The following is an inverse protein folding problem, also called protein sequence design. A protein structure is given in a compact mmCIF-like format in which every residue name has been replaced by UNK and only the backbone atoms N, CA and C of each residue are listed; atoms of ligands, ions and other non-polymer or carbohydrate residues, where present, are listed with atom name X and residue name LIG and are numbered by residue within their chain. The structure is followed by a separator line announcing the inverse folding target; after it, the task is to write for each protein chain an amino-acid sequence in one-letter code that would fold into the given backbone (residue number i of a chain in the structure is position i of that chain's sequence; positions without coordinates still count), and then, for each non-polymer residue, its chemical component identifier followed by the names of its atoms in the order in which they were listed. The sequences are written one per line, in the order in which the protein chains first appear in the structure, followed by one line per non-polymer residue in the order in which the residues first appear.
data_IF_546448038405
#
_entry.id   IF_546448038405
#
_cell.length_a   1.000
_cell.length_b   1.000
_cell.length_c   1.000
_cell.angle_alpha   90.00
_cell.angle_beta   90.00
_cell.angle_gamma   90.00
#
_symmetry.space_group_name_H-M   'P 1'
#
loop_
_entity.id
_entity.type
_entity.pdbx_description
1 polymer ?
#
# COMPACT_ATOMS: atom_id res chain seq x y z
N UNK A 1 -0.53 21.08 -5.65
CA UNK A 1 -1.20 21.28 -7.10
C UNK A 1 -2.73 21.83 -6.73
N UNK A 2 -2.94 22.65 -7.28
CA UNK A 2 -4.33 23.54 -7.32
C UNK A 2 -4.89 23.39 -8.93
N UNK A 3 -6.16 24.26 -8.96
CA UNK A 3 -6.82 24.43 -10.49
C UNK A 3 -7.50 25.69 -10.53
N UNK A 4 -6.82 25.97 -11.44
CA UNK A 4 -7.30 27.72 -11.74
C UNK A 4 -8.28 27.66 -13.25
N UNK A 5 -9.46 28.24 -13.40
CA UNK A 5 -10.51 28.11 -13.85
C UNK A 5 -9.79 29.12 -15.64
N UNK A 6 -8.99 30.59 -14.94
CA UNK A 6 -8.42 31.01 -16.00
C UNK A 6 -7.01 31.45 -15.84
N UNK A 7 -6.74 31.85 -16.74
CA UNK A 7 -5.17 32.13 -16.92
C UNK A 7 -4.86 33.04 -16.03
N UNK A 8 -3.40 33.45 -15.88
CA UNK A 8 -3.73 34.85 -14.98
C UNK A 8 -2.36 34.79 -13.92
N UNK A 9 -2.39 35.96 -13.01
CA UNK A 9 -1.41 35.72 -11.88
C UNK A 9 -1.70 35.11 -10.59
N UNK A 10 -1.27 34.07 -10.51
CA UNK A 10 -1.45 33.43 -8.57
C UNK A 10 -1.19 34.40 -8.18
N UNK A 11 -1.62 34.87 -6.73
CA UNK A 11 -1.23 35.36 -5.58
C UNK A 11 -1.12 34.53 -4.58
N UNK A 12 -1.02 34.62 -3.74
CA UNK A 12 -0.55 33.42 -2.71
C UNK A 12 -0.26 33.82 -1.37
N UNK A 13 -0.68 34.46 -0.16
CA UNK A 13 -0.90 34.69 0.68
C UNK A 13 -0.88 33.94 2.04
N UNK A 14 -0.56 34.13 3.11
CA UNK A 14 -0.15 33.38 4.53
C UNK A 14 -0.77 34.45 5.94
N UNK A 15 -2.39 34.45 6.16
CA UNK A 15 -3.01 35.32 7.08
C UNK A 15 -2.10 34.60 8.31
N UNK A 16 -1.75 35.65 9.10
CA UNK A 16 -1.68 35.19 10.69
C UNK A 16 -1.59 37.06 11.14
N UNK A 17 -2.00 36.74 12.22
CA UNK A 17 -2.68 37.85 13.48
C UNK A 17 -1.92 39.65 13.04
N UNK A 18 -2.76 39.78 11.47
CA UNK A 18 -2.49 41.00 11.33
C UNK A 18 -2.65 41.00 9.77
N UNK A 19 -2.09 41.85 8.69
CA UNK A 19 -2.23 41.69 7.17
C UNK A 19 -1.66 40.39 6.97
N UNK A 20 -2.22 39.71 6.03
CA UNK A 20 -1.63 38.54 4.89
C UNK A 20 -0.46 38.96 4.71
N UNK A 21 0.56 38.32 4.90
CA UNK A 21 1.99 37.87 4.22
C UNK A 21 2.11 37.26 3.13
N UNK A 22 2.13 38.49 1.64
CA UNK A 22 2.42 37.48 0.76
C UNK A 22 3.67 36.12 0.46
N UNK A 23 3.21 35.29 0.00
CA UNK A 23 4.29 34.25 -0.01
C UNK A 23 4.83 33.92 -1.23
N UNK A 24 4.03 34.27 -2.58
CA UNK A 24 4.49 33.72 -3.87
C UNK A 24 3.32 34.74 -4.72
N UNK A 25 3.63 34.86 -5.42
CA UNK A 25 3.22 35.28 -7.06
C UNK A 25 3.78 34.72 -8.11
N UNK A 26 2.75 34.04 -8.91
CA UNK A 26 3.71 33.06 -10.00
C UNK A 26 2.20 33.10 -11.79
N UNK A 27 2.62 32.99 -12.61
CA UNK A 27 2.07 32.96 -14.17
C UNK A 27 0.72 31.42 -13.26
N UNK A 28 -0.07 31.25 -13.85
CA UNK A 28 -1.09 29.74 -13.93
C UNK A 28 -1.36 30.05 -15.15
N UNK A 29 -1.70 28.93 -15.88
CA UNK A 29 -2.84 28.83 -17.24
C UNK A 29 -3.76 28.14 -16.81
N UNK A 30 -5.11 28.56 -17.26
CA UNK A 30 -6.12 27.60 -17.60
C UNK A 30 -5.43 26.32 -16.96
N UNK A 31 -6.84 25.20 -16.20
CA UNK A 31 -6.50 23.90 -15.22
C UNK A 31 -5.62 24.03 -14.58
N UNK A 32 -4.77 23.60 -13.98
CA UNK A 32 -4.03 23.15 -13.42
C UNK A 32 -2.36 23.82 -13.22
N UNK A 33 -2.01 24.45 -11.44
CA UNK A 33 -0.92 25.09 -11.29
C UNK A 33 -0.29 24.41 -9.95
N UNK A 34 0.81 24.46 -9.82
CA UNK A 34 1.49 23.83 -8.71
C UNK A 34 2.06 25.22 -7.54
N UNK A 35 1.89 25.43 -6.75
CA UNK A 35 2.13 26.03 -5.63
C UNK A 35 4.17 25.65 -5.86
N UNK A 36 4.58 26.76 -5.09
CA UNK A 36 6.48 26.29 -4.79
C UNK A 36 6.30 26.06 -3.77
N UNK A 37 8.05 25.67 -3.22
CA UNK A 37 7.71 25.79 -1.49
C UNK A 37 7.37 26.70 -0.91
N UNK A 38 6.38 27.01 -0.22
CA UNK A 38 5.68 28.49 0.89
C UNK A 38 6.47 28.51 2.12
N UNK A 39 7.58 29.20 2.12
CA UNK A 39 7.56 29.17 4.25
C UNK A 39 6.49 29.38 4.84
N UNK A 40 6.47 28.16 5.58
CA UNK A 40 5.15 27.80 6.58
C UNK A 40 6.15 28.03 7.71
N UNK A 41 4.70 28.27 9.05
CA UNK A 41 5.19 28.40 10.25
C UNK A 41 4.76 27.03 11.20
N UNK A 42 5.13 26.59 12.00
CA UNK A 42 5.03 25.72 12.85
C UNK A 42 3.60 26.00 13.36
N UNK A 43 2.72 25.06 13.87
CA UNK A 43 1.47 25.02 13.85
C UNK A 43 0.42 25.49 12.38
N UNK A 44 -0.50 26.06 12.67
CA UNK A 44 -1.24 26.29 11.49
C UNK A 44 -1.34 27.28 10.54
N UNK A 45 -1.55 27.12 8.89
CA UNK A 45 -1.31 27.93 7.78
C UNK A 45 -2.49 28.00 7.29
N UNK A 46 -3.45 29.31 7.39
CA UNK A 46 -4.36 30.15 6.42
C UNK A 46 -3.86 30.45 5.34
N UNK A 47 -3.34 29.82 4.28
CA UNK A 47 -3.34 29.89 3.15
C UNK A 47 -4.50 30.61 2.21
N UNK A 48 -4.56 31.99 1.66
CA UNK A 48 -5.48 32.96 0.76
C UNK A 48 -4.47 32.81 -0.62
N UNK A 49 -5.51 32.45 -1.47
CA UNK A 49 -4.86 32.26 -2.76
C UNK A 49 -5.95 32.99 -3.64
N UNK A 50 -5.67 33.94 -4.90
CA UNK A 50 -6.50 34.52 -5.59
C UNK A 50 -5.67 35.01 -6.95
N UNK A 51 -6.67 34.57 -7.70
CA UNK A 51 -6.00 34.62 -8.97
C UNK A 51 -6.69 36.02 -9.82
N UNK A 52 -5.61 36.86 -10.54
CA UNK A 52 -5.89 37.97 -11.28
C UNK A 52 -5.31 37.93 -12.87
N UNK A 53 -6.93 38.03 -13.54
CA UNK A 53 -6.63 37.55 -15.36
C UNK A 53 -5.68 38.70 -15.71
N UNK A 54 -6.09 38.97 -17.30
CA UNK A 54 -5.25 39.78 -17.93
C UNK A 54 -5.97 41.23 -17.86
N UNK A 55 -7.34 40.89 -17.49
CA UNK A 55 -8.53 42.26 -17.69
C UNK A 55 -8.15 43.29 -16.42
N UNK A 56 -7.48 42.09 -15.43
CA UNK A 56 -7.40 42.87 -14.16
C UNK A 56 -8.65 42.24 -13.00
N UNK A 57 -9.16 41.38 -13.49
CA UNK A 57 -10.31 41.19 -12.67
C UNK A 57 -9.44 40.21 -11.80
N UNK A 58 -9.84 40.54 -10.07
CA UNK A 58 -9.66 39.72 -9.09
C UNK A 58 -10.31 38.58 -8.78
N UNK A 59 -10.53 36.72 -8.95
CA UNK A 59 -11.32 35.82 -8.40
C UNK A 59 -11.03 36.20 -6.61
N UNK A 60 -12.21 35.69 -6.32
CA UNK A 60 -12.69 35.52 -4.89
C UNK A 60 -11.67 34.82 -4.18
N UNK A 61 -11.11 35.06 -2.84
CA UNK A 61 -10.16 34.44 -2.50
C UNK A 61 -10.54 32.86 -2.26
N UNK A 62 -9.84 31.95 -2.75
CA UNK A 62 -9.49 30.65 -2.11
C UNK A 62 -8.69 30.47 -1.08
N UNK A 63 -9.48 29.12 0.06
CA UNK A 63 -8.82 29.06 1.32
C UNK A 63 -8.07 27.68 1.46
N UNK A 64 -6.75 27.70 2.32
CA UNK A 64 -6.73 26.16 2.35
C UNK A 64 -5.87 26.13 3.50
N UNK A 65 -6.19 25.26 4.71
CA UNK A 65 -5.67 25.24 5.90
C UNK A 65 -4.29 23.91 6.27
N UNK A 66 -3.15 24.78 6.02
CA UNK A 66 -2.15 23.66 6.08
C UNK A 66 -1.39 23.61 7.89
N UNK A 67 -1.19 22.66 8.56
CA UNK A 67 -1.03 22.69 9.56
C UNK A 67 0.93 21.81 9.41
N UNK A 68 1.21 22.38 10.26
CA UNK A 68 3.06 21.99 9.97
C UNK A 68 3.45 21.68 11.75
N UNK A 69 4.47 20.91 11.64
CA UNK A 69 4.63 20.56 13.10
C UNK A 69 6.24 19.77 13.14
N UNK A 70 6.77 19.72 14.45
CA UNK A 70 8.04 18.88 14.38
C UNK A 70 7.49 17.09 14.39
N UNK A 71 8.28 16.42 13.65
CA UNK A 71 7.84 14.88 14.69
C UNK A 71 8.11 15.10 16.12
N UNK A 72 7.54 13.82 16.59
CA UNK A 72 8.19 13.53 18.14
C UNK A 72 9.79 13.19 18.12
N UNK A 73 10.43 12.86 19.14
CA UNK A 73 11.39 12.22 19.27
C UNK A 73 11.01 11.01 19.73
N UNK A 74 12.25 10.05 19.00
CA UNK A 74 12.43 8.48 20.06
C UNK A 74 12.04 8.05 21.31
N UNK A 75 11.42 7.00 21.73
CA UNK A 75 10.72 6.87 22.87
C UNK A 75 12.88 6.40 23.29
N UNK A 76 12.74 6.48 25.02
CA UNK A 76 14.24 6.67 25.33
C UNK A 76 13.63 5.57 26.46
N UNK A 77 14.62 4.74 26.60
CA UNK A 77 14.83 3.88 28.06
C UNK A 77 13.60 2.31 27.51
N UNK A 78 13.66 1.94 26.43
CA UNK A 78 13.11 0.73 25.80
C UNK A 78 13.62 -0.52 26.72
N UNK A 79 13.10 -1.12 27.79
CA UNK A 79 13.24 -2.49 28.10
C UNK A 79 12.28 -3.09 28.01
N UNK A 80 12.84 -4.62 28.38
CA UNK A 80 11.61 -6.18 27.43
C UNK A 80 12.35 -6.90 29.05
N UNK A 81 10.89 -6.98 29.68
CA UNK A 81 11.04 -8.04 30.30
C UNK A 81 10.52 -9.64 30.37
N UNK A 82 10.75 -10.79 30.21
CA UNK A 82 10.23 -12.22 29.61
C UNK A 82 10.26 -12.80 30.71
N UNK A 83 9.24 -13.56 30.99
CA UNK A 83 8.38 -14.21 31.76
C UNK A 83 7.87 -15.32 31.12
N UNK A 84 8.51 -16.48 30.78
CA UNK A 84 7.97 -17.51 29.59
C UNK A 84 7.60 -17.01 28.82
N UNK A 85 6.75 -17.26 28.32
CA UNK A 85 6.02 -16.70 26.98
C UNK A 85 5.47 -15.27 27.03
N UNK A 86 5.39 -14.44 28.09
CA UNK A 86 4.99 -12.98 28.00
C UNK A 86 5.89 -12.04 28.43
N UNK A 87 5.93 -11.37 27.22
CA UNK A 87 7.05 -10.48 27.27
C UNK A 87 6.37 -8.95 27.30
N UNK A 88 7.06 -8.62 28.72
CA UNK A 88 6.52 -6.43 29.29
C UNK A 88 7.87 -6.08 28.34
N UNK A 89 7.16 -4.84 27.80
CA UNK A 89 8.03 -4.15 26.66
C UNK A 89 7.69 -2.70 27.82
N UNK A 90 8.24 -1.94 28.06
CA UNK A 90 8.51 -0.72 28.86
C UNK A 90 9.22 0.50 28.36
N UNK A 91 9.13 1.88 28.28
CA UNK A 91 9.49 2.88 28.07
C UNK A 91 9.82 4.24 28.78
N UNK A 92 10.60 4.93 28.67
CA UNK A 92 9.93 6.35 29.14
C UNK A 92 9.15 6.89 28.50
N UNK A 93 8.14 7.95 29.11
CA UNK A 93 7.27 9.04 28.13
C UNK A 93 7.84 9.81 27.56
N UNK A 94 7.93 10.36 26.32
CA UNK A 94 8.39 11.30 25.65
C UNK A 94 8.06 12.62 26.21
N UNK A 95 9.59 13.71 26.35
CA UNK A 95 9.15 15.33 26.97
C UNK A 95 8.16 16.26 25.92
N UNK A 96 7.68 15.39 24.64
CA UNK A 96 6.73 16.45 24.45
C UNK A 96 5.15 16.27 24.44
N UNK A 97 4.52 17.27 24.93
CA UNK A 97 3.33 17.44 25.38
C UNK A 97 2.47 16.67 24.67
N UNK A 98 2.50 17.29 23.15
CA UNK A 98 1.36 16.27 22.12
C UNK A 98 1.82 14.83 21.57
N UNK A 99 2.52 14.20 21.83
CA UNK A 99 2.52 12.40 22.46
C UNK A 99 0.90 12.19 22.22
N UNK A 100 0.51 11.76 22.08
CA UNK A 100 -0.74 10.92 21.99
C UNK A 100 -1.02 9.10 22.33
N UNK A 101 0.04 8.85 22.19
CA UNK A 101 0.53 7.42 22.42
C UNK A 101 1.81 6.62 21.54
N UNK A 102 1.81 5.22 21.19
CA UNK A 102 2.94 5.06 20.67
C UNK A 102 2.64 3.35 20.11
N UNK A 103 3.68 3.43 18.93
CA UNK A 103 3.88 2.10 18.44
C UNK A 103 4.81 1.03 18.46
N UNK A 104 4.70 -0.09 19.43
CA UNK A 104 5.49 -1.19 19.94
C UNK A 104 5.76 -1.75 18.34
N UNK A 105 6.85 -2.39 18.03
CA UNK A 105 7.09 -3.22 17.00
C UNK A 105 7.90 -4.38 17.21
N UNK A 106 7.50 -5.58 17.08
CA UNK A 106 8.68 -6.73 16.89
C UNK A 106 8.63 -7.11 15.81
N UNK A 107 10.35 -6.94 15.38
CA UNK A 107 11.34 -7.13 14.32
C UNK A 107 10.64 -5.97 13.72
N UNK A 108 9.96 -6.16 12.47
CA UNK A 108 9.48 -5.01 11.74
C UNK A 108 8.10 -4.89 11.56
N UNK A 109 7.26 -5.84 12.73
CA UNK A 109 6.02 -6.04 12.18
C UNK A 109 5.39 -5.09 14.18
N UNK A 110 3.85 -4.24 13.74
CA UNK A 110 3.87 -3.84 14.64
C UNK A 110 2.85 -4.40 15.81
N UNK A 111 3.17 -4.05 16.99
CA UNK A 111 2.71 -4.96 17.99
C UNK A 111 1.12 -5.75 18.02
N UNK A 112 0.14 -4.13 17.91
CA UNK A 112 -0.78 -3.64 17.69
C UNK A 112 -0.92 -4.09 16.41
N UNK A 113 -1.97 -4.70 15.55
CA UNK A 113 -2.24 -4.91 14.28
C UNK A 113 -3.28 -3.71 13.86
N UNK A 114 -3.50 -3.42 12.95
CA UNK A 114 -4.34 -2.77 12.11
C UNK A 114 -6.04 -3.13 12.37
N UNK A 115 -6.99 -2.99 12.77
CA UNK A 115 -8.38 -3.24 13.08
C UNK A 115 -9.41 -2.36 12.42
N UNK A 116 -10.50 -3.39 12.20
CA UNK A 116 -11.66 -2.87 11.58
C UNK A 116 -12.19 -1.85 12.77
N UNK A 117 -13.07 -0.72 12.42
CA UNK A 117 -14.01 0.38 13.40
C UNK A 117 -15.10 -0.10 13.52
N UNK A 118 -15.43 -0.35 14.39
CA UNK A 118 -17.05 -0.65 14.86
C UNK A 118 -17.94 0.11 15.38
N UNK A 119 -17.63 1.23 15.71
CA UNK A 119 -17.69 2.29 16.71
C UNK A 119 -18.18 3.88 15.84
N UNK A 120 -18.62 3.65 14.49
CA UNK A 120 -18.80 4.90 13.44
C UNK A 120 -20.57 4.68 13.07
N UNK A 121 -20.71 6.54 13.85
CA UNK A 121 -21.92 6.63 13.16
C UNK A 121 -22.02 7.14 11.12
N UNK A 122 -22.87 6.94 11.20
CA UNK A 122 -23.28 7.62 9.58
C UNK A 122 -24.11 8.37 9.36
N UNK A 123 -23.67 9.56 8.35
CA UNK A 123 -24.98 10.40 8.01
C UNK A 123 -24.71 10.64 6.12
N UNK A 124 -25.58 11.23 5.80
CA UNK A 124 -25.52 11.69 4.00
C UNK A 124 -25.85 12.68 3.97
N UNK A 125 -25.77 13.55 2.56
CA UNK A 125 -26.33 14.59 2.03
C UNK A 125 -27.62 13.29 1.20
N UNK A 126 -29.13 14.10 0.85
CA UNK A 126 -29.99 13.87 0.99
C UNK A 126 -30.20 12.06 0.39
N UNK A 127 -30.03 11.62 1.64
CA UNK A 127 -30.37 10.14 1.17
C UNK A 127 -31.60 9.79 1.18
N UNK A 128 -31.71 8.12 0.05
CA UNK A 128 -33.34 7.45 -0.52
C UNK A 128 -33.18 7.00 0.51
N UNK A 129 -31.98 5.98 1.31
CA UNK A 129 -32.47 5.05 2.08
C UNK A 129 -31.81 5.05 3.22
N UNK A 130 -31.71 4.29 4.29
CA UNK A 130 -31.00 4.78 5.60
C UNK A 130 -29.23 5.05 5.07
N UNK A 131 -28.72 5.18 5.41
CA UNK A 131 -27.20 5.70 5.51
C UNK A 131 -26.59 4.57 6.66
N UNK A 132 -26.94 3.88 7.52
CA UNK A 132 -26.46 3.00 7.62
C UNK A 132 -26.61 1.68 7.04
N UNK A 133 -27.04 1.40 6.44
CA UNK A 133 -26.86 0.35 5.31
C UNK A 133 -25.68 0.26 4.92
N UNK A 134 -25.02 1.64 4.92
CA UNK A 134 -23.54 1.14 4.19
C UNK A 134 -22.40 0.35 5.53
N UNK A 135 -23.14 0.28 6.36
CA UNK A 135 -21.72 -0.06 7.52
C UNK A 135 -22.66 -1.25 8.58
N UNK A 136 -23.75 -1.69 8.02
CA UNK A 136 -24.28 -2.72 8.59
C UNK A 136 -23.86 -4.05 8.25
N UNK A 137 -22.70 -4.62 7.57
CA UNK A 137 -22.38 -5.79 7.37
C UNK A 137 -22.65 -6.67 6.73
N UNK A 138 -24.36 -6.64 5.83
CA UNK A 138 -25.15 -6.72 5.29
C UNK A 138 -25.46 -6.51 3.49
N UNK A 139 -24.45 -7.30 2.57
CA UNK A 139 -24.34 -7.22 2.00
C UNK A 139 -25.49 -6.80 0.59
N UNK A 140 -26.26 -7.34 1.39
CA UNK A 140 -28.04 -7.21 0.26
C UNK A 140 -28.27 -5.83 0.41
N UNK A 141 -27.70 -4.89 1.53
CA UNK A 141 -28.24 -3.45 2.03
C UNK A 141 -27.44 -2.35 1.39
N UNK A 142 -28.20 -1.45 1.25
CA UNK A 142 -26.94 -0.38 0.32
C UNK A 142 -27.24 1.10 1.05
N UNK A 143 -26.49 2.35 1.25
CA UNK A 143 -26.44 3.39 1.25
C UNK A 143 -27.03 3.77 -0.70
N UNK A 144 -28.07 4.39 -0.82
CA UNK A 144 -28.49 4.98 -2.06
C UNK A 144 -28.20 6.69 -1.98
N UNK A 145 -27.36 7.00 -2.60
CA UNK A 145 -27.50 8.41 -2.75
C UNK A 145 -28.13 9.22 -4.13
N UNK A 146 -29.07 10.44 -3.60
CA UNK A 146 -29.95 11.35 -4.04
C UNK A 146 -30.41 10.62 -5.87
N UNK A 147 -31.84 11.60 -6.24
CA UNK A 147 -32.17 10.46 -7.33
C UNK A 147 -32.07 11.30 -8.45
N UNK A 148 -31.87 10.42 -9.47
CA UNK A 148 -31.70 10.96 -11.18
C UNK A 148 -30.22 11.63 -11.72
N UNK A 149 -28.93 10.98 -11.84
CA UNK A 149 -27.70 11.34 -12.32
C UNK A 149 -27.67 10.38 -13.85
N UNK A 150 -27.72 11.08 -14.84
CA UNK A 150 -27.00 10.31 -15.90
C UNK A 150 -25.72 11.44 -16.57
N UNK A 151 -24.96 10.33 -16.48
CA UNK A 151 -23.33 10.49 -17.38
C UNK A 151 -22.83 11.55 -17.43
N UNK A 152 -22.29 11.98 -16.02
CA UNK A 152 -21.90 13.54 -15.33
C UNK A 152 -21.60 13.65 -14.37
N UNK A 153 -20.97 15.23 -13.59
CA UNK A 153 -20.63 15.17 -12.39
C UNK A 153 -22.05 15.21 -11.62
N UNK A 154 -21.42 14.91 -10.17
CA UNK A 154 -22.33 14.56 -8.61
C UNK A 154 -22.18 15.77 -8.12
N UNK A 155 -23.42 16.58 -7.69
CA UNK A 155 -23.27 17.94 -6.65
C UNK A 155 -24.00 17.07 -5.55
N UNK A 156 -23.09 17.78 -4.42
CA UNK A 156 -23.88 17.54 -2.86
C UNK A 156 -24.20 15.83 -2.76
N UNK A 157 -23.79 14.30 -3.15
CA UNK A 157 -23.61 13.57 -2.66
C UNK A 157 -22.37 12.96 -2.25
N UNK A 158 -22.66 13.16 -0.93
CA UNK A 158 -21.95 12.49 0.43
C UNK A 158 -22.56 11.35 1.03
N UNK A 159 -21.68 10.56 1.84
CA UNK A 159 -21.72 9.75 2.57
C UNK A 159 -20.69 10.35 3.86
N UNK A 160 -21.27 10.52 5.02
CA UNK A 160 -20.05 10.81 5.92
C UNK A 160 -20.03 9.95 7.50
N UNK A 161 -18.77 9.27 7.76
CA UNK A 161 -18.76 8.94 8.64
C UNK A 161 -18.10 9.01 10.16
N UNK A 162 -18.21 9.08 11.15
CA UNK A 162 -18.36 9.95 12.38
C UNK A 162 -17.92 9.06 13.75
N UNK A 163 -16.68 9.31 14.30
CA UNK A 163 -15.97 8.44 15.37
C UNK A 163 -16.38 9.74 16.48
N UNK A 164 -16.28 8.84 17.59
CA UNK A 164 -16.50 9.81 18.94
C UNK A 164 -14.89 10.90 19.50
N UNK A 165 -13.99 10.22 18.90
CA UNK A 165 -12.54 10.39 18.84
C UNK A 165 -11.78 10.37 17.49
N UNK A 166 -10.27 11.11 17.37
CA UNK A 166 -10.10 10.78 16.22
C UNK A 166 -9.25 9.57 16.24
N UNK A 167 -9.33 9.11 15.22
CA UNK A 167 -8.75 7.24 14.59
C UNK A 167 -7.63 7.67 13.70
N UNK A 168 -6.66 6.71 13.95
CA UNK A 168 -5.77 6.86 12.53
C UNK A 168 -5.75 6.09 11.47
N UNK A 169 -6.61 6.65 10.39
CA UNK A 169 -7.02 6.12 9.01
C UNK A 169 -6.30 5.48 8.45
N UNK A 170 -6.23 4.08 8.49
CA UNK A 170 -4.80 3.15 7.79
C UNK A 170 -5.71 2.81 5.92
N UNK A 171 -6.61 2.17 6.49
CA UNK A 171 -7.50 1.84 4.90
C UNK A 171 -8.66 2.01 5.13
N UNK A 172 -9.59 2.05 4.00
CA UNK A 172 -10.76 1.85 3.80
C UNK A 172 -11.08 0.52 2.69
N UNK A 173 -12.23 -0.57 2.74
CA UNK A 173 -12.89 -1.38 1.98
C UNK A 173 -14.54 -1.23 1.35
N UNK A 174 -14.40 -0.36 0.24
CA UNK A 174 -15.68 -0.20 -0.06
C UNK A 174 -16.23 -1.27 -0.92
N UNK A 175 -17.65 -2.03 -0.76
CA UNK A 175 -18.59 -2.89 -1.53
C UNK A 175 -19.74 -2.22 -2.55
N UNK A 176 -19.58 -1.74 -3.77
CA UNK A 176 -20.73 -1.04 -4.31
C UNK A 176 -21.95 -2.55 -5.09
N UNK A 177 -22.78 -2.10 -5.16
CA UNK A 177 -23.79 -2.82 -5.75
C UNK A 177 -24.06 -3.11 -6.53
N UNK A 178 -24.11 -4.26 -7.51
CA UNK A 178 -23.65 -4.50 -9.20
C UNK A 178 -24.10 -3.15 -9.89
N UNK A 179 -23.50 -3.01 -10.93
CA UNK A 179 -24.11 -1.71 -11.94
C UNK A 179 -24.30 -0.38 -11.47
N UNK A 180 -24.07 -0.10 -9.75
CA UNK A 180 -24.43 1.00 -9.20
C UNK A 180 -23.30 1.90 -8.33
N UNK A 181 -22.15 1.49 -8.91
CA UNK A 181 -21.11 2.38 -8.57
C UNK A 181 -20.87 3.80 -9.43
N UNK A 182 -20.00 4.64 -8.60
CA UNK A 182 -19.97 5.85 -9.65
C UNK A 182 -18.73 5.46 -10.57
N UNK A 183 -18.09 6.55 -11.35
CA UNK A 183 -17.11 6.26 -12.16
C UNK A 183 -16.01 6.96 -11.84
N UNK A 184 -15.95 8.30 -10.74
CA UNK A 184 -14.87 8.43 -9.76
C UNK A 184 -15.71 8.88 -7.81
N UNK A 185 -14.55 8.70 -7.56
CA UNK A 185 -14.92 9.42 -5.76
C UNK A 185 -13.78 9.42 -5.42
N UNK A 186 -13.97 10.70 -4.50
CA UNK A 186 -12.85 11.53 -3.66
C UNK A 186 -13.19 10.88 -1.87
N UNK A 187 -12.26 10.45 -1.23
CA UNK A 187 -11.98 10.26 0.12
C UNK A 187 -11.76 11.48 1.05
N UNK A 188 -12.70 12.34 1.60
CA UNK A 188 -12.40 13.60 2.26
C UNK A 188 -12.23 13.25 3.66
N UNK A 189 -11.16 13.84 4.51
CA UNK A 189 -11.00 13.43 5.56
C UNK A 189 -10.95 14.95 6.29
N UNK A 190 -11.48 15.14 7.77
CA UNK A 190 -11.98 16.69 8.31
C UNK A 190 -10.46 16.09 9.19
N UNK A 191 -10.01 17.75 9.14
CA UNK A 191 -9.20 18.51 9.85
C UNK A 191 -8.91 18.79 11.22
N UNK A 192 -10.45 18.79 11.13
CA UNK A 192 -11.10 19.91 12.57
C UNK A 192 -11.01 21.27 12.33
N UNK A 193 -10.39 21.54 10.67
CA UNK A 193 -11.07 22.98 9.72
C UNK A 193 -12.20 22.83 8.71
N UNK A 194 -11.01 22.26 7.79
CA UNK A 194 -11.59 21.45 6.83
C UNK A 194 -11.53 20.31 6.38
N UNK A 195 -12.14 19.92 5.24
CA UNK A 195 -12.55 18.43 4.13
C UNK A 195 -10.99 18.52 3.75
N UNK A 196 -10.35 17.86 4.41
CA UNK A 196 -8.65 17.60 2.98
C UNK A 196 -9.02 15.80 2.53
N UNK A 197 -8.57 16.09 1.08
CA UNK A 197 -8.74 15.05 -0.05
C UNK A 197 -7.38 14.16 0.64
N UNK A 198 -8.01 13.12 1.23
CA UNK A 198 -6.99 11.69 1.09
C UNK A 198 -6.89 11.01 0.33
N UNK A 199 -7.80 10.91 -0.63
CA UNK A 199 -7.74 9.85 -1.70
C UNK A 199 -8.78 9.90 -2.95
N UNK A 200 -8.48 9.74 -4.10
CA UNK A 200 -9.04 10.35 -5.09
C UNK A 200 -8.95 9.15 -6.12
N UNK A 201 -10.31 8.38 -6.87
CA UNK A 201 -10.36 7.27 -7.71
C UNK A 201 -11.58 7.47 -8.54
N UNK A 202 -10.53 6.80 -10.00
CA UNK A 202 -11.05 7.91 -11.26
C UNK A 202 -11.76 6.10 -12.24
N UNK A 203 -11.41 4.90 -11.51
CA UNK A 203 -11.65 4.11 -11.78
C UNK A 203 -12.39 3.19 -11.31
N UNK A 204 -13.88 3.36 -10.92
CA UNK A 204 -13.77 2.73 -9.60
C UNK A 204 -14.63 1.36 -9.87
N UNK A 205 -13.84 0.05 -8.80
CA UNK A 205 -14.61 -1.57 -8.92
C UNK A 205 -15.56 -1.78 -8.15
N UNK A 206 -16.21 -2.64 -8.38
CA UNK A 206 -17.49 -3.03 -7.43
C UNK A 206 -16.96 -3.54 -5.95
N UNK A 207 -15.58 -3.79 -6.19
CA UNK A 207 -14.77 -4.14 -4.60
C UNK A 207 -13.68 -3.43 -4.78
N UNK A 208 -13.73 -1.95 -3.95
CA UNK A 208 -12.71 -1.15 -3.67
C UNK A 208 -11.44 -1.03 -3.02
N UNK A 209 -10.20 -1.33 -3.12
CA UNK A 209 -9.43 -1.35 -1.69
C UNK A 209 -8.95 -0.61 -1.62
N UNK A 210 -8.53 0.92 -0.66
CA UNK A 210 -7.43 1.62 -0.66
C UNK A 210 -6.66 2.03 0.74
N UNK A 211 -5.90 1.67 0.46
CA UNK A 211 -4.25 2.14 1.88
C UNK A 211 -4.43 3.63 1.93
N UNK A 212 -4.46 4.07 3.16
CA UNK A 212 -4.33 5.13 3.72
C UNK A 212 -2.60 5.38 4.40
N UNK A 213 -1.61 5.87 3.77
CA UNK A 213 0.12 5.79 4.01
C UNK A 213 0.54 6.69 3.64
N UNK A 214 1.09 7.65 4.85
CA UNK A 214 0.62 7.25 6.03
C UNK A 214 -0.66 7.61 6.68
N UNK A 215 -1.16 6.72 7.63
CA UNK A 215 -2.14 7.19 8.56
C UNK A 215 -2.96 7.95 8.59
N UNK A 216 -3.95 8.65 7.97
CA UNK A 216 -4.74 9.57 8.20
C UNK A 216 -5.10 10.03 9.80
N UNK A 217 -4.89 10.56 10.81
CA UNK A 217 -5.80 10.97 12.01
C UNK A 217 -6.85 12.10 11.67
N UNK A 218 -7.70 11.48 12.20
CA UNK A 218 -9.30 12.13 11.53
C UNK A 218 -10.58 11.30 12.14
N UNK A 219 -11.54 12.02 13.34
CA UNK A 219 -12.72 11.61 13.93
C UNK A 219 -13.96 11.85 12.53
N UNK A 220 -13.60 11.92 11.24
CA UNK A 220 -14.70 12.23 10.44
C UNK A 220 -14.20 12.03 8.84
N UNK A 221 -14.74 10.77 8.43
CA UNK A 221 -14.60 10.89 6.95
C UNK A 221 -15.99 11.27 5.65
N UNK A 222 -15.78 11.78 4.52
CA UNK A 222 -16.51 11.51 3.66
C UNK A 222 -16.08 10.80 2.38
N UNK A 223 -16.62 9.84 1.92
CA UNK A 223 -16.71 9.49 0.27
C UNK A 223 -18.30 10.13 -0.08
N UNK A 224 -17.19 10.68 -1.50
CA UNK A 224 -18.02 12.16 -2.02
C UNK A 224 -17.70 11.37 -3.59
N UNK A 225 -19.19 10.61 -4.00
CA UNK A 225 -18.92 10.51 -5.06
C UNK A 225 -19.12 11.36 -6.35
N UNK A 226 -17.97 11.59 -7.51
CA UNK A 226 -17.78 12.82 -8.21
C UNK A 226 -18.35 12.84 -9.47
N UNK A 227 -18.38 11.35 -10.18
CA UNK A 227 -18.85 10.99 -11.73
C UNK A 227 -19.99 9.77 -11.50
N UNK A 228 -21.42 10.30 -12.42
CA UNK A 228 -22.14 8.87 -11.85
C UNK A 228 -21.31 7.76 -13.25
N UNK A 229 -22.20 6.44 -12.99
CA UNK A 229 -21.93 5.53 -14.19
C UNK A 229 -23.28 5.98 -15.15
N UNK A 230 -23.18 5.61 -16.56
CA UNK A 230 -24.51 5.34 -17.63
C UNK A 230 -24.20 6.37 -18.85
N UNK A 231 -24.93 5.70 -19.91
CA UNK A 231 -25.07 6.63 -20.99
C UNK A 231 -26.77 7.69 -21.10
N UNK A 232 -26.59 8.86 -21.38
CA UNK A 232 -27.92 9.27 -21.59
C UNK A 232 -28.95 8.73 -22.58
N UNK A 233 -30.35 8.62 -21.82
CA UNK A 233 -31.01 8.13 -22.76
C UNK A 233 -31.96 6.52 -22.28
N UNK A 234 -31.12 5.71 -20.74
CA UNK A 234 -31.53 4.60 -20.43
C UNK A 234 -32.69 5.11 -18.95
N UNK A 235 -34.39 3.98 -19.32
CA UNK A 235 -35.40 3.86 -18.75
C UNK A 235 -35.55 3.79 -17.60
N UNK A 236 -34.15 3.68 -16.66
CA UNK A 236 -33.74 2.51 -15.14
C UNK A 236 -33.82 4.02 -14.45
N UNK A 237 -33.93 4.26 -12.98
CA UNK A 237 -33.65 4.88 -11.92
C UNK A 237 -32.17 4.82 -11.50
N UNK A 238 -31.09 5.32 -12.19
CA UNK A 238 -30.01 4.82 -11.34
C UNK A 238 -29.42 5.91 -10.22
N UNK A 239 -28.98 5.24 -9.09
CA UNK A 239 -28.87 5.49 -8.21
C UNK A 239 -27.50 4.79 -7.78
N UNK A 240 -26.42 5.47 -7.17
CA UNK A 240 -25.37 4.93 -6.57
C UNK A 240 -25.61 4.51 -5.58
N UNK A 241 -25.09 3.26 -5.24
CA UNK A 241 -25.35 2.03 -3.84
C UNK A 241 -24.29 1.61 -3.33
N UNK A 242 -23.81 2.14 -2.05
CA UNK A 242 -22.54 1.92 -1.43
C UNK A 242 -23.32 1.02 -0.79
N UNK A 243 -23.09 -1.04 -0.20
CA UNK A 243 -23.40 -2.02 0.30
C UNK A 243 -22.47 -1.79 1.61
N UNK A 244 -21.30 -1.82 1.26
CA UNK A 244 -20.53 -1.94 2.59
C UNK A 244 -19.38 -0.80 2.58
N UNK A 245 -19.24 -0.22 3.69
CA UNK A 245 -17.55 0.26 3.42
C UNK A 245 -17.33 0.19 4.94
N UNK A 246 -15.68 -0.87 4.86
CA UNK A 246 -14.84 -0.86 6.22
C UNK A 246 -14.21 0.14 6.43
N UNK A 247 -13.52 0.56 7.45
CA UNK A 247 -12.47 1.62 8.14
C UNK A 247 -11.47 1.17 8.55
N UNK A 248 -10.40 0.62 8.62
CA UNK A 248 -9.42 -0.03 9.12
C UNK A 248 -8.61 1.64 10.13
N UNK A 249 -8.63 1.34 11.52
CA UNK A 249 -7.50 2.29 11.93
C UNK A 249 -6.19 1.06 12.21
N UNK A 250 -5.14 1.99 12.28
CA UNK A 250 -3.77 1.95 13.15
C UNK A 250 -3.98 2.14 14.54
N UNK A 251 -3.99 1.01 15.21
CA UNK A 251 -4.76 1.52 17.09
C UNK A 251 -2.94 2.05 17.36
N UNK A 252 -3.09 3.14 18.57
CA UNK A 252 -2.05 2.77 19.35
C UNK A 252 -2.37 2.64 20.88
N UNK A 253 -0.80 2.59 21.56
CA UNK A 253 -0.86 1.87 22.96
C UNK A 253 -0.83 3.40 23.06
N UNK A 254 -1.59 3.97 24.42
CA UNK A 254 -1.84 4.83 25.21
C UNK A 254 -1.11 4.73 26.37
N UNK A 255 -0.54 3.84 26.90
CA UNK A 255 0.73 3.98 27.85
C UNK A 255 1.92 3.73 27.94
N UNK A 256 2.97 4.04 28.53
CA UNK A 256 4.39 3.45 27.97
C UNK A 256 4.98 2.62 28.95
N UNK A 257 3.33 1.00 28.42
CA UNK A 257 4.19 0.09 28.98
C UNK A 257 3.26 -1.12 27.78
N UNK A 258 3.70 -1.98 27.41
CA UNK A 258 2.37 -3.23 26.62
C UNK A 258 2.78 -4.80 26.70
N UNK A 259 1.98 -5.72 27.19
CA UNK A 259 2.34 -6.50 27.46
C UNK A 259 1.93 -7.58 26.85
N UNK A 260 2.62 -8.77 25.95
CA UNK A 260 2.37 -9.66 24.69
C UNK A 260 2.89 -11.07 24.74
N UNK A 261 2.26 -11.61 24.43
CA UNK A 261 2.26 -13.24 24.96
C UNK A 261 2.63 -13.79 23.26
N UNK A 262 3.94 -14.34 23.39
CA UNK A 262 4.91 -14.23 22.03
C UNK A 262 5.13 -16.17 22.07
N UNK A 263 5.24 -16.60 21.01
CA UNK A 263 6.31 -18.11 20.91
C UNK A 263 7.65 -18.10 20.85
N UNK A 264 8.50 -18.94 21.11
CA UNK A 264 9.68 -18.67 21.32
C UNK A 264 10.16 -18.37 20.07
N UNK A 265 11.15 -17.38 20.51
CA UNK A 265 12.47 -16.65 19.18
C UNK A 265 13.34 -15.85 19.50
N UNK A 266 13.71 -15.00 19.26
CA UNK A 266 14.32 -13.78 19.28
C UNK A 266 13.67 -12.53 18.83
N UNK A 267 13.26 -11.71 19.28
CA UNK A 267 12.57 -10.55 18.91
C UNK A 267 13.55 -9.25 19.19
N UNK A 268 13.95 -8.65 18.25
CA UNK A 268 14.59 -7.01 18.36
C UNK A 268 12.87 -6.35 18.69
N UNK A 269 12.49 -5.62 19.40
CA UNK A 269 11.62 -4.83 20.10
C UNK A 269 12.32 -2.79 19.70
N UNK A 270 11.36 -2.35 19.50
CA UNK A 270 11.63 -0.75 18.65
C UNK A 270 10.21 -0.41 19.23
N UNK A 271 10.21 1.09 19.57
CA UNK A 271 9.09 2.02 19.29
C UNK A 271 9.39 2.70 19.22
N UNK A 272 8.14 3.85 18.68
CA UNK A 272 8.31 4.94 18.06
C UNK A 272 6.97 5.74 18.84
N UNK A 273 7.18 7.17 19.08
CA UNK A 273 6.08 8.18 18.97
C UNK A 273 4.79 8.62 18.24
N UNK A 274 3.95 8.73 18.41
CA UNK A 274 2.79 9.69 17.56
C UNK A 274 2.18 10.72 18.36
N UNK A 275 2.24 11.60 17.31
CA UNK A 275 1.57 12.95 18.27
C UNK A 275 0.21 13.74 17.67
N UNK A 276 -0.19 14.76 18.25
CA UNK A 276 -1.86 15.10 18.07
C UNK A 276 -2.04 15.52 16.26
N UNK A 277 -1.04 15.65 15.43
CA UNK A 277 -0.69 16.28 14.03
C UNK A 277 -1.35 14.41 13.04
N UNK A 278 -0.70 13.57 13.95
CA UNK A 278 -0.97 11.82 13.53
C UNK A 278 1.07 11.81 13.24
N UNK A 279 1.52 12.39 13.39
CA UNK A 279 3.12 12.07 12.56
C UNK A 279 3.99 11.40 13.59
N UNK A 280 4.53 10.81 13.29
CA UNK A 280 5.11 9.22 13.11
C UNK A 280 6.38 9.52 13.78
N UNK A 281 7.57 9.77 15.18
CA UNK A 281 8.96 10.24 15.37
C UNK A 281 9.82 8.61 14.43
N UNK A 282 10.73 8.89 15.12
CA UNK A 282 11.65 7.91 14.60
C UNK A 282 11.74 6.91 15.69
N UNK A 283 12.23 5.37 15.48
CA UNK A 283 11.65 4.05 16.20
C UNK A 283 12.99 4.62 17.72
N UNK A 284 13.10 3.35 18.60
CA UNK A 284 14.36 3.73 19.64
C UNK A 284 14.99 2.56 19.17
N UNK A 285 16.33 3.05 19.54
CA UNK A 285 17.32 1.42 19.52
C UNK A 285 16.35 0.36 19.96
N UNK A 286 17.00 -0.51 19.17
CA UNK A 286 16.35 -2.01 19.17
C UNK A 286 16.59 -2.43 20.74
N UNK A 287 15.72 -3.45 21.39
CA UNK A 287 15.95 -4.24 22.73
C UNK A 287 15.77 -5.51 21.74
N UNK A 288 16.31 -6.52 22.45
CA UNK A 288 16.23 -8.29 22.14
C UNK A 288 15.31 -8.97 23.26
N UNK A 289 13.83 -9.21 22.76
CA UNK A 289 13.49 -10.30 23.71
C UNK A 289 13.57 -11.69 23.48
N UNK A 290 14.67 -12.22 24.14
CA UNK A 290 14.72 -14.08 23.75
C UNK A 290 13.24 -15.10 24.33
N UNK A 291 12.51 -15.08 23.68
CA UNK A 291 11.38 -16.29 24.39
C UNK A 291 11.85 -17.43 23.99
N UNK A 292 11.40 -18.16 25.08
CA UNK A 292 11.81 -19.79 24.91
C UNK A 292 13.25 -19.52 24.58
N UNK A 293 12.84 -20.82 23.34
CA UNK A 293 14.12 -21.14 22.82
C UNK A 293 14.26 -20.16 21.65
N UNK A 294 15.62 -19.32 21.44
CA UNK A 294 16.02 -18.30 20.16
C UNK A 294 17.43 -18.39 19.99
N UNK A 295 18.00 -19.40 19.76
CA UNK A 295 19.11 -20.18 19.33
C UNK A 295 18.94 -20.64 17.97
N UNK A 296 18.70 -19.50 16.52
CA UNK A 296 19.07 -20.12 15.40
C UNK A 296 19.97 -21.21 15.07
N UNK A 297 19.43 -22.06 14.15
CA UNK A 297 20.39 -23.48 13.65
C UNK A 297 21.74 -22.78 13.04
N UNK A 298 22.72 -24.00 13.29
CA UNK A 298 23.67 -23.41 12.56
C UNK A 298 23.42 -23.54 10.83
N UNK A 299 24.29 -22.23 10.35
CA UNK A 299 24.51 -22.53 8.57
C UNK A 299 24.51 -23.78 8.02
N UNK A 300 24.13 -23.94 6.64
CA UNK A 300 24.47 -25.26 5.86
C UNK A 300 25.48 -24.68 4.86
N UNK A 301 25.78 -25.82 3.85
CA UNK A 301 26.81 -25.60 3.21
C UNK A 301 25.95 -25.97 1.71
N UNK A 302 25.63 -25.31 1.11
CA UNK A 302 24.96 -25.32 -0.25
C UNK A 302 25.78 -25.76 -1.37
N UNK A 303 25.61 -26.74 -1.82
CA UNK A 303 26.26 -27.20 -3.59
C UNK A 303 24.82 -27.25 -4.33
N UNK A 304 25.24 -27.10 -5.72
CA UNK A 304 23.99 -27.94 -6.97
C UNK A 304 25.24 -28.01 -8.54
N UNK A 305 23.82 -28.65 -8.64
CA UNK A 305 24.94 -29.04 -10.40
C UNK A 305 23.20 -28.16 -10.97
N UNK A 306 23.65 -28.02 -12.94
CA UNK A 306 22.30 -28.50 -14.06
C UNK A 306 22.48 -29.14 -14.68
N UNK A 307 21.20 -30.03 -14.45
CA UNK A 307 20.69 -31.26 -15.47
C UNK A 307 19.82 -31.03 -16.61
N UNK A 308 19.95 -30.26 -17.79
CA UNK A 308 19.74 -29.49 -19.06
C UNK A 308 18.29 -28.46 -18.16
N UNK A 309 17.34 -28.72 -18.35
CA UNK A 309 16.54 -27.36 -17.45
C UNK A 309 16.40 -27.13 -16.06
N UNK A 310 17.08 -28.60 -15.62
CA UNK A 310 16.87 -28.23 -13.97
C UNK A 310 18.17 -28.26 -12.90
N UNK A 311 17.99 -27.20 -11.92
CA UNK A 311 18.43 -27.35 -10.81
C UNK A 311 18.75 -28.23 -10.08
N UNK A 312 19.84 -29.23 -9.77
CA UNK A 312 19.38 -29.86 -8.61
C UNK A 312 20.55 -29.10 -7.23
N UNK A 313 20.10 -29.40 -6.41
CA UNK A 313 20.08 -28.54 -5.27
C UNK A 313 20.90 -29.70 -4.02
N UNK A 314 21.80 -29.34 -3.35
CA UNK A 314 21.86 -30.57 -2.26
C UNK A 314 22.97 -29.40 -1.22
N UNK A 315 22.34 -29.40 0.08
CA UNK A 315 23.36 -28.91 1.07
C UNK A 315 23.60 -29.56 2.57
N UNK A 316 24.16 -29.44 3.41
CA UNK A 316 24.90 -30.20 4.39
C UNK A 316 23.52 -29.86 5.58
N UNK A 317 23.64 -30.82 6.44
CA UNK A 317 22.59 -30.69 7.52
C UNK A 317 23.13 -29.79 8.68
N UNK A 318 22.59 -29.25 9.08
CA UNK A 318 22.67 -27.99 10.21
C UNK A 318 23.19 -29.03 11.56
N UNK A 319 24.12 -28.38 12.57
CA UNK A 319 24.94 -29.18 13.19
C UNK A 319 23.62 -28.34 14.64
N UNK A 320 22.95 -27.66 14.44
CA UNK A 320 21.78 -27.60 15.40
C UNK A 320 20.83 -29.03 15.64
N UNK A 321 20.20 -29.83 16.76
CA UNK A 321 19.45 -30.75 16.55
C UNK A 321 18.20 -30.62 16.58
N UNK A 322 17.43 -29.25 16.61
CA UNK A 322 16.09 -28.82 16.46
C UNK A 322 16.00 -28.93 14.87
N UNK A 323 16.38 -28.51 13.83
CA UNK A 323 16.29 -28.05 12.48
C UNK A 323 15.04 -29.08 12.33
N UNK A 324 13.88 -27.92 12.76
CA UNK A 324 12.57 -28.54 11.45
C UNK A 324 12.40 -28.59 9.98
N UNK A 325 13.15 -27.25 9.35
CA UNK A 325 12.86 -26.58 7.97
C UNK A 325 14.29 -26.24 7.47
N UNK A 326 14.39 -25.89 5.95
CA UNK A 326 15.16 -25.50 5.22
C UNK A 326 14.40 -24.57 4.21
N UNK A 327 14.54 -22.84 4.32
CA UNK A 327 14.27 -22.53 3.50
C UNK A 327 15.25 -22.23 2.21
N UNK A 328 14.91 -22.46 0.54
CA UNK A 328 15.49 -22.04 -0.35
C UNK A 328 14.84 -21.15 -1.13
N UNK A 329 16.16 -20.04 -1.22
CA UNK A 329 15.61 -18.85 -1.75
C UNK A 329 16.66 -19.23 -3.29
N UNK A 330 15.94 -18.18 -4.40
CA UNK A 330 16.31 -18.01 -5.35
C UNK A 330 16.32 -16.55 -5.90
N UNK A 331 17.25 -16.09 -6.62
CA UNK A 331 17.57 -14.74 -6.60
C UNK A 331 16.75 -13.47 -5.58
N UNK A 332 17.25 -14.01 -3.99
CA UNK A 332 16.64 -13.18 -3.00
C UNK A 332 14.94 -13.51 -2.89
N UNK A 333 14.18 -14.19 -3.41
CA UNK A 333 12.75 -14.90 -3.42
C UNK A 333 12.88 -15.88 -2.66
N UNK A 334 12.03 -16.42 -1.82
CA UNK A 334 11.87 -17.49 -1.41
C UNK A 334 10.73 -18.62 -2.27
N UNK A 335 12.01 -19.97 -2.86
CA UNK A 335 11.19 -21.04 -3.97
C UNK A 335 10.81 -22.22 -3.30
N UNK A 336 11.27 -22.31 -2.29
CA UNK A 336 10.78 -23.10 -1.40
C UNK A 336 10.82 -23.58 0.16
N UNK A 337 10.01 -24.17 0.78
CA UNK A 337 10.56 -24.76 2.39
C UNK A 337 10.38 -26.55 2.44
N UNK A 338 11.59 -26.90 2.59
CA UNK A 338 11.60 -28.29 2.35
C UNK A 338 11.82 -28.64 4.42
N UNK A 339 10.88 -29.50 4.35
CA UNK A 339 11.14 -30.27 5.81
C UNK A 339 12.15 -31.19 5.93
N UNK A 340 12.62 -31.13 7.13
CA UNK A 340 14.11 -31.91 7.59
C UNK A 340 13.64 -33.38 8.12
N UNK A 341 14.59 -34.05 7.56
CA UNK A 341 15.42 -34.37 7.41
C UNK A 341 16.16 -34.35 5.57
N UNK A 342 15.32 -33.69 5.01
CA UNK A 342 15.61 -33.53 3.74
C UNK A 342 16.26 -32.49 3.75
N UNK A 343 17.26 -32.24 3.18
CA UNK A 343 18.76 -31.80 2.58
C UNK A 343 18.95 -31.51 0.85
N UNK A 344 18.07 -31.61 0.44
CA UNK A 344 18.07 -31.52 -1.56
C UNK A 344 16.55 -31.16 -1.82
N UNK A 345 16.67 -30.74 -3.04
CA UNK A 345 15.80 -29.92 -4.38
C UNK A 345 16.34 -29.93 -5.06
N UNK A 346 15.06 -30.48 -6.22
CA UNK A 346 15.47 -30.18 -7.70
C UNK A 346 14.56 -28.96 -8.24
N UNK A 347 15.16 -27.65 -8.39
CA UNK A 347 14.30 -26.80 -9.34
C UNK A 347 14.09 -26.82 -10.89
N UNK A 348 12.66 -27.23 -10.96
CA UNK A 348 12.32 -27.93 -12.73
C UNK A 348 12.43 -27.16 -13.81
N UNK A 349 12.06 -27.18 -15.17
CA UNK A 349 12.08 -26.08 -15.92
C UNK A 349 12.38 -24.92 -16.26
N UNK A 350 13.41 -24.43 -15.71
CA UNK A 350 14.06 -23.01 -15.79
C UNK A 350 14.30 -22.93 -17.08
N UNK A 351 13.81 -21.73 -17.36
CA UNK A 351 14.54 -20.37 -18.36
C UNK A 351 15.86 -20.72 -19.18
N UNK A 352 16.16 -20.72 -19.99
CA UNK A 352 17.85 -20.07 -19.80
C UNK A 352 18.14 -18.92 -19.15
N UNK A 353 19.37 -18.87 -18.49
CA UNK A 353 19.60 -17.76 -17.46
C UNK A 353 20.75 -18.45 -16.37
N UNK A 354 20.97 -17.26 -15.69
CA UNK A 354 21.59 -17.96 -14.58
C UNK A 354 20.67 -16.97 -12.79
N UNK A 355 20.92 -18.64 -12.36
CA UNK A 355 20.03 -18.63 -10.88
C UNK A 355 20.77 -18.26 -9.75
N UNK A 356 20.92 -17.98 -8.99
CA UNK A 356 21.62 -17.70 -7.58
C UNK A 356 20.64 -18.01 -6.58
N UNK A 357 21.28 -19.23 -5.87
CA UNK A 357 20.41 -19.96 -4.70
C UNK A 357 21.50 -19.90 -3.44
N UNK A 358 20.56 -19.53 -2.77
CA UNK A 358 20.69 -19.62 -0.90
C UNK A 358 20.08 -20.48 0.01
N UNK A 359 20.29 -21.36 0.81
CA UNK A 359 20.04 -21.90 2.07
C UNK A 359 19.82 -21.59 3.17
N UNK A 360 18.70 -21.37 3.86
CA UNK A 360 19.13 -20.71 5.57
C UNK A 360 18.06 -21.64 6.27
N UNK A 361 18.69 -22.46 7.37
CA UNK A 361 18.30 -23.65 8.51
C UNK A 361 17.04 -22.78 9.06
N UNK A 362 15.66 -23.69 9.52
CA UNK A 362 14.98 -23.33 10.83
C UNK A 362 14.81 -24.39 11.59
N UNK A 363 14.63 -23.98 12.35
CA UNK A 363 14.16 -24.85 13.70
C UNK A 363 12.91 -24.78 13.67
N UNK A 364 12.38 -25.68 15.17
CA UNK A 364 11.00 -26.06 15.08
C UNK A 364 9.74 -24.88 15.01
N UNK A 365 10.41 -23.63 15.71
CA UNK A 365 10.12 -22.53 16.22
C UNK A 365 10.53 -21.16 15.17
N UNK A 366 10.98 -21.45 14.03
CA UNK A 366 11.32 -20.24 12.89
C UNK A 366 12.43 -19.65 13.24
N UNK A 367 13.28 -19.73 14.05
CA UNK A 367 14.63 -19.54 14.34
C UNK A 367 15.01 -19.83 13.03
N UNK A 368 15.59 -18.87 12.55
CA UNK A 368 16.35 -19.01 10.89
C UNK A 368 17.93 -18.56 11.11
N UNK A 369 18.46 -19.42 10.52
CA UNK A 369 20.29 -19.48 10.30
C UNK A 369 20.77 -17.96 9.45
N UNK A 370 21.99 -18.26 9.37
CA UNK A 370 22.72 -16.68 8.50
C UNK A 370 22.47 -17.63 7.31
N UNK A 371 22.24 -17.31 6.01
CA UNK A 371 22.46 -17.83 4.97
C UNK A 371 23.61 -18.71 4.72
N UNK A 372 23.24 -19.71 4.13
CA UNK A 372 24.51 -20.76 3.51
C UNK A 372 25.32 -19.78 1.79
N UNK A 373 26.17 -20.35 2.02
CA UNK A 373 26.81 -19.61 0.73
C UNK A 373 25.89 -19.51 -0.53
N UNK A 374 26.36 -18.63 -1.22
CA UNK A 374 25.48 -18.29 -2.41
C UNK A 374 26.49 -19.30 -3.61
N UNK A 375 24.80 -20.07 -4.64
CA UNK A 375 25.86 -21.05 -5.36
C UNK A 375 24.70 -20.26 -6.84
N UNK A 376 25.71 -19.88 -7.63
CA UNK A 376 25.24 -19.19 -8.74
C UNK A 376 24.88 -20.66 -9.90
N UNK A 377 24.21 -20.88 -10.80
CA UNK A 377 23.90 -21.92 -11.67
C UNK A 377 23.76 -21.83 -12.72
N UNK A 378 24.26 -22.06 -14.14
CA UNK A 378 23.99 -21.53 -15.14
C UNK A 378 23.07 -22.18 -16.11
N UNK A 379 21.73 -21.99 -16.58
CA UNK A 379 20.97 -22.84 -17.41
C UNK A 379 21.25 -22.52 -18.66
N UNK A 380 21.73 -23.55 -19.68
CA UNK A 380 22.05 -23.06 -20.99
C UNK A 380 21.64 -24.29 -22.00
N UNK A 381 20.33 -24.42 -22.27
CA UNK A 381 19.90 -25.57 -23.00
C UNK A 381 20.08 -24.64 -24.45
N UNK A 382 20.52 -25.81 -25.55
CA UNK A 382 20.89 -25.36 -26.90
C UNK A 382 18.93 -24.80 -27.33
N UNK A 383 18.62 -23.76 -28.24
CA UNK A 383 17.41 -23.79 -28.80
C UNK A 383 17.26 -24.74 -30.14
N UNK A 384 16.42 -24.72 -30.57
CA UNK A 384 16.02 -25.04 -32.46
C UNK A 384 16.87 -24.26 -33.08
N UNK A 385 17.53 -25.00 -33.87
CA UNK A 385 18.31 -23.99 -35.39
C UNK A 385 17.18 -23.31 -35.93
N UNK A 386 18.39 -22.35 -36.33
CA UNK A 386 17.33 -21.28 -37.29
C UNK A 386 17.25 -21.79 -38.45
N UNK A 387 15.89 -21.67 -39.04
CA UNK A 387 15.32 -22.67 -40.67
C UNK A 387 16.47 -22.09 -41.55
N UNK A 388 17.03 -23.08 -42.04
CA UNK A 388 18.01 -22.45 -43.45
C UNK A 388 17.22 -23.19 -44.65
N UNK A 389 17.80 -22.50 -45.97
CA UNK A 389 17.26 -22.45 -46.93
C UNK A 389 15.82 -21.93 -47.56
N UNK A 390 15.41 -21.27 -46.73
CA UNK A 390 14.17 -20.93 -47.00
C UNK A 390 14.00 -19.99 -48.41
N UNK A 391 12.98 -21.15 -48.91
CA UNK A 391 12.80 -20.81 -50.31
C UNK A 391 11.32 -20.42 -50.54
N UNK A 392 10.70 -19.63 -51.31
CA UNK A 392 9.06 -18.91 -51.96
C UNK A 392 8.99 -18.57 -53.12
N UNK A 393 7.62 -19.59 -53.48
CA UNK A 393 7.74 -19.57 -54.67
C UNK A 393 6.19 -19.53 -54.97
N UNK A 394 5.75 -18.07 -55.77
CA UNK A 394 4.23 -17.71 -56.28
C UNK A 394 3.63 -19.27 -56.90
N UNK A 395 2.68 -19.35 -56.84
CA UNK A 395 1.69 -20.72 -57.37
C UNK A 395 0.73 -20.11 -58.74
N UNK A 396 1.40 -20.47 -59.87
CA UNK A 396 1.01 -20.05 -61.48
C UNK A 396 -0.16 -19.26 -61.16
N UNK A 397 -1.45 -19.94 -60.21
CA UNK A 397 -2.86 -19.63 -60.38
C UNK A 397 -3.44 -19.30 -59.08
N UNK A 398 -3.64 -18.24 -58.75
CA UNK A 398 -4.65 -17.85 -57.30
C UNK A 398 -3.30 -17.26 -56.39
N UNK A 399 -3.53 -16.34 -55.24
CA UNK A 399 -3.12 -15.57 -54.43
C UNK A 399 -2.50 -16.01 -53.41
N UNK A 400 -1.38 -17.29 -53.57
CA UNK A 400 -1.03 -17.80 -52.66
C UNK A 400 0.72 -18.34 -53.11
N UNK A 401 1.39 -19.08 -51.86
CA UNK A 401 2.74 -18.78 -52.04
C UNK A 401 3.08 -20.23 -51.20
N UNK A 402 4.32 -21.15 -52.01
CA UNK A 402 4.62 -22.17 -51.39
C UNK A 402 6.08 -21.83 -50.70
N UNK A 403 6.08 -21.98 -49.57
CA UNK A 403 7.38 -21.97 -48.73
C UNK A 403 7.90 -23.06 -48.28
N UNK A 404 9.31 -23.21 -48.47
CA UNK A 404 9.67 -24.60 -48.13
C UNK A 404 11.56 -23.81 -47.36
N UNK A 405 11.84 -24.44 -46.44
CA UNK A 405 13.11 -24.91 -45.63
C UNK A 405 13.63 -25.81 -45.33
N UNK A 406 14.60 -25.95 -44.41
CA UNK A 406 15.26 -27.57 -44.27
C UNK A 406 15.17 -26.64 -42.72
N UNK A 407 15.48 -27.62 -41.61
CA UNK A 407 15.37 -27.08 -40.01
C UNK A 407 16.87 -26.95 -39.89
N UNK A 408 17.11 -26.21 -39.03
CA UNK A 408 18.57 -25.45 -38.70
C UNK A 408 19.35 -26.58 -37.48
N UNK A 409 20.63 -26.03 -37.27
CA UNK A 409 21.68 -26.81 -36.72
C UNK A 409 20.98 -26.62 -35.38
N UNK A 410 20.36 -27.30 -34.43
CA UNK A 410 19.73 -27.16 -33.19
C UNK A 410 19.18 -28.37 -32.75
N UNK A 411 18.84 -28.03 -31.51
CA UNK A 411 17.61 -28.98 -31.13
C UNK A 411 15.97 -29.19 -31.98
N UNK A 412 15.67 -30.52 -32.10
CA UNK A 412 14.49 -30.03 -32.91
C UNK A 412 13.38 -29.11 -32.64
N UNK A 413 12.60 -28.39 -33.61
CA UNK A 413 11.77 -27.42 -33.88
C UNK A 413 10.42 -28.40 -33.34
N UNK A 414 9.66 -27.93 -32.06
CA UNK A 414 8.64 -28.50 -32.05
C UNK A 414 7.46 -27.45 -33.15
N UNK A 415 7.35 -26.50 -33.39
CA UNK A 415 6.77 -25.69 -34.37
C UNK A 415 7.82 -24.86 -35.10
N UNK A 416 7.29 -24.22 -36.08
CA UNK A 416 7.80 -22.87 -36.92
C UNK A 416 6.57 -21.70 -36.72
N UNK A 417 7.25 -20.65 -36.16
CA UNK A 417 6.93 -19.68 -36.85
C UNK A 417 6.54 -18.69 -37.88
N UNK A 418 5.69 -18.48 -38.48
CA UNK A 418 5.85 -18.39 -39.88
C UNK A 418 4.76 -16.78 -39.80
N UNK A 419 5.86 -15.07 -40.08
CA UNK A 419 4.95 -13.76 -39.94
C UNK A 419 5.22 -13.38 -41.58
N UNK A 420 4.26 -13.00 -42.09
CA UNK A 420 4.49 -11.93 -43.09
C UNK A 420 4.89 -10.62 -42.72
#
# INVERSE_FOLDING_TARGET
HGRSPVAGQLRVARASAGQPLELATQPVTEDAFDLPALPLLTGENQLLLGVTDAEQNTSREAVAWVSTGALPSAPTGLAVAVNDHQVTASWNANPEPDVIGYRLFRRDSPALVERDLTDLTVSAAQPIDAPEAAIDGDPATAWAGSTWFYGGPLADVWLELSSAEPRQISALSLSWLNGRKPASFEVLAYSGRAWVRIASVASVQDSQSLRIDPPYRTWKLRIVPTVATGTPGGNWQQSIALAELVVAEQPLIGATEFVDTLIDGGYPHRVSAVNTLGFEGPRSDPVTADVGDAEAPTPVLLSGTVQGRDASLSWSASIAPDVARYRLLRDSSERALIDAPQTGFVDVNLPNGTYTYVVQALDAFNNESLPSNAVALIVAVAGPGLPRNLRVVPVPAGGALDIDWQPGDGAPAVRYVLRR
#
